data_IF_989331673025
#
_entry.id   IF_989331673025
#
_cell.length_a   1.000
_cell.length_b   1.000
_cell.length_c   1.000
_cell.angle_alpha   90.00
_cell.angle_beta   90.00
_cell.angle_gamma   90.00
#
_symmetry.space_group_name_H-M   'P 1'
#
loop_
_entity.id
_entity.type
_entity.pdbx_description
1 polymer ?
#
# COMPACT_ATOMS: atom_id res chain seq x y z
N UNK A 1 -44.29 16.27 -35.94
CA UNK A 1 -43.67 17.38 -36.91
C UNK A 1 -42.32 16.52 -36.84
N UNK A 2 -41.61 16.29 -37.36
CA UNK A 2 -41.10 15.90 -38.82
C UNK A 2 -39.65 16.07 -38.46
N UNK A 3 -38.70 15.19 -38.49
CA UNK A 3 -37.94 15.17 -39.68
C UNK A 3 -36.44 15.89 -39.41
N UNK A 4 -35.59 15.47 -39.17
CA UNK A 4 -34.20 14.66 -40.28
C UNK A 4 -33.27 14.60 -39.73
N UNK A 5 -33.15 13.05 -40.70
CA UNK A 5 -31.81 12.52 -40.91
C UNK A 5 -31.09 12.64 -41.67
N UNK A 6 -29.40 13.03 -41.45
CA UNK A 6 -28.49 13.38 -43.01
C UNK A 6 -27.23 12.45 -42.06
N UNK A 7 -27.40 11.75 -43.34
CA UNK A 7 -26.51 10.57 -43.17
C UNK A 7 -25.32 10.98 -44.59
N UNK A 8 -23.88 10.87 -43.99
CA UNK A 8 -23.05 11.48 -45.01
C UNK A 8 -22.48 9.84 -45.64
N UNK A 9 -22.51 9.89 -46.92
CA UNK A 9 -21.84 9.03 -47.46
C UNK A 9 -20.42 9.47 -47.98
N UNK A 10 -19.29 8.31 -47.73
CA UNK A 10 -17.65 8.51 -48.00
C UNK A 10 -17.67 7.75 -49.23
N UNK A 11 -17.65 8.23 -50.45
CA UNK A 11 -16.81 7.61 -51.86
C UNK A 11 -15.47 7.30 -52.05
N UNK A 12 -15.39 6.17 -52.03
CA UNK A 12 -13.88 5.26 -52.12
C UNK A 12 -13.99 5.22 -53.36
N UNK A 13 -12.69 5.97 -54.13
CA UNK A 13 -12.21 6.34 -55.36
C UNK A 13 -10.79 4.95 -55.75
N UNK A 14 -11.44 3.79 -56.84
CA UNK A 14 -10.75 3.30 -56.77
C UNK A 14 -9.32 3.57 -58.09
N UNK A 15 -8.34 4.10 -58.33
CA UNK A 15 -7.70 4.38 -59.27
C UNK A 15 -6.72 2.66 -59.47
N UNK A 16 -7.18 2.47 -60.95
CA UNK A 16 -6.32 1.12 -61.41
C UNK A 16 -5.58 1.76 -62.49
N UNK A 17 -4.49 0.71 -63.22
CA UNK A 17 -3.71 0.46 -64.13
C UNK A 17 -2.68 1.58 -64.13
N UNK A 18 -1.49 1.25 -64.62
CA UNK A 18 -0.95 0.46 -65.68
C UNK A 18 0.47 -0.03 -65.56
N UNK A 19 0.14 -1.12 -66.33
CA UNK A 19 2.14 -1.95 -66.69
C UNK A 19 2.70 -1.48 -67.51
N UNK A 20 4.08 -1.12 -67.39
CA UNK A 20 4.40 -1.53 -68.79
C UNK A 20 6.01 -2.76 -68.61
N UNK A 21 6.70 -3.03 -69.40
CA UNK A 21 7.89 -4.45 -69.65
C UNK A 21 8.79 -3.65 -70.10
N UNK A 22 10.04 -4.58 -69.50
CA UNK A 22 11.00 -4.50 -69.62
C UNK A 22 12.47 -3.78 -69.63
N UNK A 23 13.26 -4.62 -68.77
CA UNK A 23 14.69 -4.57 -69.17
C UNK A 23 15.27 -5.20 -67.87
N UNK A 24 15.64 -6.28 -68.40
CA UNK A 24 16.76 -7.11 -67.55
C UNK A 24 18.14 -6.62 -67.44
N UNK A 25 18.54 -6.37 -66.23
CA UNK A 25 19.88 -5.97 -66.45
C UNK A 25 20.65 -7.15 -65.08
N UNK A 26 21.41 -8.33 -65.35
CA UNK A 26 21.98 -8.45 -64.23
C UNK A 26 23.03 -7.83 -63.22
N UNK A 27 22.71 -8.05 -62.52
CA UNK A 27 23.82 -7.14 -61.30
C UNK A 27 23.53 -8.22 -60.12
N UNK A 28 25.38 -9.18 -59.76
CA UNK A 28 25.62 -10.27 -59.05
C UNK A 28 24.97 -9.85 -57.74
N UNK A 29 24.90 -11.47 -57.23
CA UNK A 29 24.41 -11.67 -56.03
C UNK A 29 25.55 -10.96 -54.81
N UNK A 30 25.13 -9.63 -54.27
CA UNK A 30 25.81 -9.29 -52.67
C UNK A 30 25.34 -9.99 -51.73
N UNK A 31 25.74 -11.51 -50.90
CA UNK A 31 25.71 -11.63 -49.51
C UNK A 31 24.48 -10.18 -48.73
N UNK A 32 23.39 -10.32 -47.73
CA UNK A 32 23.22 -9.38 -47.22
C UNK A 32 24.09 -9.64 -45.98
N UNK A 33 25.05 -8.43 -45.51
CA UNK A 33 25.79 -8.38 -44.62
C UNK A 33 24.45 -8.63 -43.30
N UNK A 34 24.49 -9.73 -42.40
CA UNK A 34 23.57 -9.51 -40.94
C UNK A 34 24.17 -8.78 -40.10
N UNK A 35 24.67 -7.66 -40.10
CA UNK A 35 24.83 -7.11 -38.91
C UNK A 35 24.33 -7.36 -37.53
N UNK A 36 25.02 -8.10 -36.72
CA UNK A 36 24.37 -9.00 -35.40
C UNK A 36 24.32 -7.43 -34.64
N UNK A 37 23.26 -6.47 -34.34
CA UNK A 37 22.98 -6.01 -33.40
C UNK A 37 22.69 -6.81 -32.13
N UNK A 38 23.97 -6.82 -31.42
CA UNK A 38 24.33 -6.63 -29.88
C UNK A 38 23.25 -5.81 -29.35
N UNK A 39 22.17 -6.74 -28.98
CA UNK A 39 21.13 -5.93 -27.73
C UNK A 39 21.90 -5.99 -26.42
N UNK A 40 22.58 -5.10 -26.06
CA UNK A 40 22.81 -5.04 -24.68
C UNK A 40 21.28 -5.47 -23.67
N UNK A 41 21.19 -5.97 -23.26
CA UNK A 41 20.60 -6.03 -22.18
C UNK A 41 21.05 -5.03 -21.12
N UNK A 42 20.41 -4.21 -20.89
CA UNK A 42 20.41 -3.12 -19.61
C UNK A 42 19.94 -4.41 -18.63
N UNK A 43 21.19 -4.02 -17.27
CA UNK A 43 20.86 -4.85 -16.11
C UNK A 43 19.56 -4.38 -15.43
N UNK A 44 18.79 -5.59 -15.43
CA UNK A 44 17.52 -5.88 -15.07
C UNK A 44 18.01 -5.19 -13.46
N UNK A 45 17.45 -3.85 -13.07
CA UNK A 45 17.77 -3.59 -11.68
C UNK A 45 17.01 -4.48 -10.65
N UNK A 46 18.05 -5.46 -10.07
CA UNK A 46 17.12 -5.94 -9.62
C UNK A 46 16.80 -5.06 -7.87
N UNK A 47 15.43 -5.30 -8.12
CA UNK A 47 14.36 -4.26 -6.80
C UNK A 47 15.29 -4.88 -5.67
N UNK A 48 16.32 -4.18 -4.56
CA UNK A 48 17.37 -4.10 -3.77
C UNK A 48 15.98 -4.20 -2.57
N UNK A 49 15.66 -5.24 -2.05
CA UNK A 49 14.32 -4.98 -0.77
C UNK A 49 15.02 -3.70 0.69
N UNK A 50 14.91 -3.15 0.58
CA UNK A 50 15.03 -2.22 1.90
C UNK A 50 14.95 -3.11 3.40
N UNK A 51 15.46 -3.27 3.86
CA UNK A 51 14.93 -3.78 5.26
C UNK A 51 15.01 -2.54 6.68
N UNK A 52 13.96 -2.53 6.89
CA UNK A 52 13.63 -1.36 7.69
C UNK A 52 13.44 -1.78 9.18
N UNK A 53 13.03 -3.10 9.52
CA UNK A 53 13.30 -3.74 10.49
C UNK A 53 13.44 -5.67 10.74
N UNK A 54 14.50 -5.89 11.49
CA UNK A 54 14.86 -7.32 11.35
C UNK A 54 15.06 -7.82 12.87
N UNK A 55 14.23 -7.37 13.59
CA UNK A 55 14.41 -8.07 15.24
C UNK A 55 13.21 -9.84 15.24
N UNK A 56 14.10 -9.98 16.20
CA UNK A 56 13.58 -11.61 16.80
C UNK A 56 11.89 -11.16 17.13
N UNK A 57 10.89 -12.25 17.41
CA UNK A 57 9.70 -12.01 18.45
C UNK A 57 10.32 -11.02 19.95
N UNK A 58 11.41 -11.85 20.54
CA UNK A 58 11.80 -11.41 21.81
C UNK A 58 12.06 -10.13 21.67
N UNK A 59 12.85 -9.73 20.97
CA UNK A 59 13.57 -8.10 20.72
C UNK A 59 12.24 -7.16 20.04
N UNK A 60 11.67 -7.70 19.15
CA UNK A 60 10.15 -6.48 19.07
C UNK A 60 9.33 -6.37 20.66
N UNK A 61 9.11 -7.41 21.29
CA UNK A 61 8.76 -7.43 22.39
C UNK A 61 9.38 -6.58 23.80
N UNK A 62 10.87 -6.09 23.90
CA UNK A 62 11.44 -6.30 24.74
C UNK A 62 10.68 -4.75 25.47
N UNK A 63 10.65 -4.90 26.54
CA UNK A 63 10.00 -3.37 27.78
C UNK A 63 8.59 -3.64 27.23
N UNK A 64 7.78 -4.79 26.85
CA UNK A 64 6.26 -4.41 26.81
C UNK A 64 5.87 -4.29 27.95
N UNK A 65 6.18 -4.77 28.95
CA UNK A 65 5.63 -4.42 30.36
C UNK A 65 4.16 -5.52 29.96
N UNK A 66 3.69 -6.07 28.92
CA UNK A 66 2.33 -6.80 28.96
C UNK A 66 2.66 -8.39 29.88
N UNK A 67 1.36 -8.61 30.68
CA UNK A 67 0.93 -9.89 31.28
C UNK A 67 1.11 -11.03 30.06
N UNK A 68 1.55 -12.08 30.52
CA UNK A 68 2.12 -13.36 29.67
C UNK A 68 1.42 -13.69 28.47
N UNK A 69 -0.26 -13.76 29.48
CA UNK A 69 -0.92 -14.29 28.70
C UNK A 69 -1.60 -13.14 27.02
N UNK A 70 -0.96 -12.16 27.46
CA UNK A 70 -0.93 -11.29 26.08
C UNK A 70 0.11 -11.42 25.46
N UNK A 71 1.23 -11.77 26.16
CA UNK A 71 2.72 -12.15 25.69
C UNK A 71 2.19 -13.69 24.22
N UNK A 72 1.74 -14.18 24.96
CA UNK A 72 1.52 -15.96 24.39
C UNK A 72 0.55 -15.49 23.02
N UNK A 73 -0.05 -14.65 23.14
CA UNK A 73 -1.37 -14.71 21.71
C UNK A 73 -0.74 -13.99 20.84
N UNK A 74 0.55 -13.58 21.00
CA UNK A 74 1.00 -12.37 20.16
C UNK A 74 2.28 -13.15 18.50
N UNK A 75 2.68 -12.73 17.60
CA UNK A 75 3.35 -13.14 16.76
C UNK A 75 3.85 -12.08 15.82
N UNK A 76 4.99 -12.14 15.49
CA UNK A 76 5.99 -11.28 14.61
C UNK A 76 5.76 -11.41 13.17
N UNK A 77 5.03 -10.76 12.37
CA UNK A 77 5.11 -10.77 10.74
C UNK A 77 6.35 -9.75 9.99
N UNK A 78 6.74 -10.70 9.12
CA UNK A 78 7.71 -9.49 8.49
C UNK A 78 6.34 -9.24 7.27
N UNK A 79 6.11 -8.17 6.47
CA UNK A 79 5.68 -7.42 5.66
C UNK A 79 6.24 -6.82 4.52
N UNK A 80 5.91 -6.76 3.28
CA UNK A 80 6.91 -6.41 2.36
C UNK A 80 5.47 -4.82 1.94
N UNK A 81 6.12 -3.80 1.35
CA UNK A 81 5.45 -2.71 0.90
C UNK A 81 6.03 -1.81 -0.01
N UNK A 82 5.42 -1.05 -0.66
CA UNK A 82 6.07 0.23 -1.40
C UNK A 82 6.17 1.19 -0.26
N UNK A 83 6.97 1.84 -0.16
CA UNK A 83 7.26 3.21 0.40
C UNK A 83 7.44 4.20 0.16
N UNK A 84 7.23 5.55 0.80
CA UNK A 84 6.97 6.97 0.03
C UNK A 84 8.14 7.53 -0.90
N UNK A 85 9.29 6.68 -0.75
CA UNK A 85 10.27 6.80 -1.79
C UNK A 85 10.59 5.63 -3.25
N UNK A 86 9.17 4.87 -3.62
CA UNK A 86 8.23 4.08 -4.39
C UNK A 86 9.35 3.22 -4.39
N UNK A 87 10.06 2.21 -3.43
CA UNK A 87 11.16 1.49 -3.64
C UNK A 87 9.88 0.48 -2.52
N UNK A 88 10.51 -0.83 -2.87
CA UNK A 88 10.59 -2.51 -1.90
C UNK A 88 11.10 -1.94 -0.62
N UNK A 89 9.91 -2.36 0.70
CA UNK A 89 10.88 -1.98 1.66
C UNK A 89 9.97 -3.28 2.64
N UNK A 90 11.14 -3.83 3.45
CA UNK A 90 10.62 -5.15 4.38
C UNK A 90 9.92 -4.51 6.11
N UNK A 91 9.31 -4.58 6.29
CA UNK A 91 8.77 -3.99 7.59
C UNK A 91 8.50 -5.23 8.60
N UNK A 92 8.24 -4.85 9.49
CA UNK A 92 7.93 -5.98 10.89
C UNK A 92 6.31 -5.58 11.70
N UNK A 93 5.26 -6.47 11.84
CA UNK A 93 4.44 -5.95 12.96
C UNK A 93 4.52 -6.69 13.64
N UNK A 94 3.94 -6.35 15.34
CA UNK A 94 4.11 -7.43 16.45
C UNK A 94 2.23 -7.03 16.26
N UNK A 95 1.87 -8.74 15.86
CA UNK A 95 -0.12 -8.54 15.93
C UNK A 95 -0.51 -9.86 17.20
N UNK A 96 -1.68 -9.49 17.45
CA UNK A 96 -2.47 -11.17 17.24
C UNK A 96 -2.40 -11.92 17.00
N UNK A 97 -2.00 -13.55 17.01
CA UNK A 97 -2.51 -14.56 16.34
C UNK A 97 -3.45 -14.92 15.59
N UNK A 98 -4.59 -14.30 16.24
CA UNK A 98 -6.46 -14.06 16.07
C UNK A 98 -6.28 -13.66 14.67
N UNK A 99 -5.37 -12.39 14.36
CA UNK A 99 -5.67 -11.18 13.17
C UNK A 99 -4.26 -11.55 12.08
N UNK A 100 -3.23 -12.02 12.51
CA UNK A 100 -1.90 -12.12 11.81
C UNK A 100 -2.55 -12.66 10.21
N UNK A 101 -3.11 -13.62 9.94
CA UNK A 101 -3.40 -14.10 8.61
C UNK A 101 -3.47 -13.12 8.00
N UNK A 102 -5.19 -12.37 8.51
CA UNK A 102 -5.72 -11.51 8.39
C UNK A 102 -4.61 -9.55 7.46
N UNK A 103 -4.08 -9.31 8.78
CA UNK A 103 -3.19 -8.58 8.16
C UNK A 103 -1.77 -9.31 7.40
N UNK A 104 -1.64 -10.57 7.22
CA UNK A 104 -0.21 -10.59 6.00
C UNK A 104 -0.86 -10.32 4.56
N UNK A 105 -2.47 -10.75 4.81
CA UNK A 105 -3.20 -10.50 3.12
C UNK A 105 -3.33 -9.57 2.95
N UNK A 106 -3.97 -8.66 4.15
CA UNK A 106 -3.80 -7.13 3.60
C UNK A 106 -2.78 -6.37 3.08
N UNK A 107 -1.40 -6.54 3.86
CA UNK A 107 -0.32 -6.37 3.38
C UNK A 107 0.20 -6.82 1.83
N UNK A 108 -0.32 -8.05 1.64
CA UNK A 108 -0.44 -8.47 0.12
C UNK A 108 -0.77 -7.45 -0.80
N UNK A 109 -2.51 -7.59 -0.49
CA UNK A 109 -3.35 -6.70 -1.03
C UNK A 109 -2.86 -4.93 -1.42
N UNK A 110 -2.32 -4.65 -0.39
CA UNK A 110 -1.74 -3.16 -0.10
C UNK A 110 -0.60 -3.25 -1.41
N UNK A 111 0.74 -3.96 -0.95
CA UNK A 111 1.54 -4.47 -2.08
C UNK A 111 0.89 -4.43 -4.06
N UNK A 112 -0.10 -5.23 -3.85
CA UNK A 112 -0.35 -5.60 -5.46
C UNK A 112 -1.18 -4.12 -5.99
N UNK A 113 -1.92 -3.58 -4.55
CA UNK A 113 -2.44 -2.17 -5.46
C UNK A 113 -1.17 -0.80 -5.28
N UNK A 114 -0.19 -1.13 -4.92
CA UNK A 114 0.96 0.07 -4.63
C UNK A 114 0.31 0.89 -4.17
N UNK A 115 -0.56 0.84 -2.81
CA UNK A 115 -0.90 1.30 -1.37
C UNK A 115 0.45 1.37 -0.89
N UNK A 116 0.43 2.69 -0.78
CA UNK A 116 1.95 3.28 -0.16
C UNK A 116 1.82 3.22 1.09
N UNK A 117 3.16 2.68 2.08
CA UNK A 117 2.89 2.21 3.86
C UNK A 117 4.11 3.26 4.27
N UNK A 118 4.48 4.59 4.69
CA UNK A 118 5.83 4.91 4.86
C UNK A 118 6.53 4.18 5.75
N UNK A 119 6.09 3.63 6.77
CA UNK A 119 6.56 2.45 7.17
C UNK A 119 6.11 1.09 8.12
N UNK A 120 7.08 0.08 8.43
CA UNK A 120 5.78 -0.29 9.68
C UNK A 120 7.25 -1.19 10.28
N UNK A 121 7.08 -0.62 11.68
CA UNK A 121 8.34 -1.34 12.28
C UNK A 121 7.68 -1.23 13.63
N UNK A 122 8.28 -2.25 14.17
CA UNK A 122 7.82 -2.91 15.83
C UNK A 122 8.04 -1.13 16.97
N UNK A 123 6.54 -1.10 17.92
CA UNK A 123 6.75 -0.03 18.55
C UNK A 123 7.87 0.02 19.71
N UNK A 124 8.72 -1.12 19.86
CA UNK A 124 10.23 -1.04 20.60
C UNK A 124 10.83 -0.07 20.29
N UNK A 125 11.04 -0.28 18.90
CA UNK A 125 11.76 1.13 18.46
C UNK A 125 11.69 2.50 18.72
N UNK A 126 9.98 3.11 19.71
CA UNK A 126 9.74 3.77 19.75
C UNK A 126 9.95 4.05 21.11
N UNK A 127 10.23 3.39 21.96
CA UNK A 127 10.75 2.91 23.27
C UNK A 127 9.18 2.75 23.83
N UNK A 128 8.17 1.97 23.57
CA UNK A 128 6.57 2.19 23.76
C UNK A 128 5.79 2.76 24.19
N UNK A 129 6.21 4.21 23.12
CA UNK A 129 5.75 5.69 23.17
C UNK A 129 4.94 6.47 22.03
N UNK A 130 3.67 5.45 21.58
CA UNK A 130 2.86 5.48 20.70
C UNK A 130 2.43 7.00 19.98
N UNK A 131 2.59 8.05 20.68
CA UNK A 131 2.76 9.15 20.03
C UNK A 131 3.81 9.51 19.05
N UNK A 132 5.14 9.27 19.74
CA UNK A 132 6.05 9.16 18.84
C UNK A 132 6.09 8.24 17.10
N UNK A 133 5.76 6.76 17.58
CA UNK A 133 5.13 5.68 16.59
C UNK A 133 4.41 6.73 15.10
N UNK A 134 3.23 7.29 15.97
CA UNK A 134 2.19 8.05 15.31
C UNK A 134 2.85 9.20 14.23
N UNK A 135 3.80 10.37 14.84
CA UNK A 135 4.17 11.48 14.49
C UNK A 135 5.31 11.00 13.52
N UNK A 136 5.97 9.75 13.35
CA UNK A 136 6.37 9.04 12.45
C UNK A 136 5.89 8.45 11.14
N UNK A 137 4.66 8.15 11.05
CA UNK A 137 3.63 8.10 10.30
C UNK A 137 3.62 6.13 10.63
N UNK A 138 4.40 5.53 11.48
CA UNK A 138 4.49 4.25 11.61
C UNK A 138 3.39 3.85 11.99
N UNK A 139 3.00 2.54 10.94
CA UNK A 139 1.80 1.55 11.00
C UNK A 139 2.03 0.87 11.70
N UNK A 140 1.62 0.38 12.57
CA UNK A 140 1.99 -0.69 13.78
C UNK A 140 0.14 -1.33 14.46
N UNK A 141 0.70 -2.48 15.26
CA UNK A 141 -0.43 -3.43 15.74
C UNK A 141 -0.61 -2.83 17.32
N UNK A 142 0.44 -4.15 18.03
CA UNK A 142 0.76 -4.18 19.31
C UNK A 142 1.82 -2.98 20.06
N UNK A 143 0.59 -2.37 21.29
CA UNK A 143 0.97 -1.27 21.64
C UNK A 143 0.50 -1.46 23.34
N UNK A 144 1.18 -1.98 24.30
CA UNK A 144 0.89 -2.33 25.23
C UNK A 144 0.78 -1.34 26.39
N UNK A 145 -0.79 -0.75 26.97
CA UNK A 145 -1.48 -0.13 27.56
C UNK A 145 -2.09 -0.80 28.70
N UNK A 146 -2.31 -0.28 29.81
CA UNK A 146 -3.02 -0.83 31.05
C UNK A 146 -4.18 -0.20 31.07
N UNK A 147 -5.14 -0.45 29.84
CA UNK A 147 -6.42 0.13 29.51
C UNK A 147 -7.39 -1.32 29.10
N UNK A 148 -8.21 -1.58 29.46
CA UNK A 148 -8.91 -2.56 29.39
C UNK A 148 -9.70 -2.83 27.98
N UNK A 149 -10.15 -1.57 27.41
CA UNK A 149 -10.83 -1.25 26.27
C UNK A 149 -9.62 -0.76 25.02
N UNK A 150 -8.44 -1.12 25.23
CA UNK A 150 -7.55 -1.07 24.05
C UNK A 150 -7.54 -2.05 23.44
N UNK A 151 -7.41 -1.85 22.10
CA UNK A 151 -7.54 -3.24 21.07
C UNK A 151 -5.87 -3.34 20.54
N UNK A 152 -5.07 -2.28 20.57
CA UNK A 152 -3.50 -2.48 20.30
C UNK A 152 -2.84 -3.13 21.88
N UNK A 153 -3.46 -3.09 22.88
CA UNK A 153 -2.75 -3.51 24.15
C UNK A 153 -2.76 -5.20 24.37
N UNK A 154 -4.07 -5.58 23.15
CA UNK A 154 -3.46 -6.87 22.95
C UNK A 154 -3.49 -7.51 21.75
N UNK A 155 -2.79 -6.45 20.89
CA UNK A 155 -2.50 -6.33 19.26
C UNK A 155 -3.50 -6.99 18.21
N UNK A 156 -4.91 -6.13 18.78
CA UNK A 156 -6.22 -6.92 17.82
C UNK A 156 -6.32 -5.26 17.05
N UNK A 157 -5.47 -4.62 16.90
CA UNK A 157 -6.08 -3.40 16.06
C UNK A 157 -4.76 -3.17 15.18
N UNK A 158 -4.74 -2.69 13.89
CA UNK A 158 -3.33 -1.98 13.55
C UNK A 158 -4.01 -0.48 12.89
N UNK A 159 -3.08 0.39 13.29
CA UNK A 159 -3.11 1.91 12.70
C UNK A 159 -2.58 2.01 11.09
N UNK A 160 -2.65 2.81 10.13
CA UNK A 160 -1.89 2.62 8.93
C UNK A 160 -2.06 4.11 8.68
N UNK A 161 -0.64 4.37 8.79
CA UNK A 161 -0.10 5.75 8.23
C UNK A 161 -0.36 6.61 9.07
N UNK A 162 -0.73 7.35 10.45
CA UNK A 162 -0.84 7.95 10.80
C UNK A 162 -1.04 9.05 10.75
N UNK A 163 -0.30 9.78 9.61
CA UNK A 163 0.08 11.04 9.37
C UNK A 163 -0.53 11.30 8.24
N UNK A 164 -0.94 10.53 7.16
CA UNK A 164 -1.88 10.23 6.12
C UNK A 164 -3.22 10.26 6.77
N UNK A 165 -3.44 9.54 7.54
CA UNK A 165 -5.09 9.41 8.22
C UNK A 165 -4.92 9.49 9.58
N UNK A 166 -5.03 10.75 10.27
CA UNK A 166 -5.10 10.97 11.25
C UNK A 166 -6.63 10.87 11.69
N UNK A 167 -6.31 10.99 13.62
CA UNK A 167 -7.79 11.42 13.86
C UNK A 167 -7.66 12.83 13.73
N UNK A 168 -9.28 12.97 13.43
CA UNK A 168 -9.76 14.19 13.61
C UNK A 168 -11.13 14.10 14.57
N UNK A 169 -11.18 15.28 14.97
CA UNK A 169 -12.46 15.65 15.84
C UNK A 169 -13.66 15.98 15.37
N UNK A 170 -14.81 15.60 16.23
CA UNK A 170 -15.87 16.04 15.46
C UNK A 170 -16.89 17.04 16.11
N UNK A 171 -16.08 17.03 17.34
CA UNK A 171 -17.29 18.08 17.98
C UNK A 171 -16.47 19.09 18.95
N UNK A 172 -15.24 18.62 18.88
CA UNK A 172 -13.97 19.67 19.69
C UNK A 172 -13.16 20.47 18.68
N UNK A 173 -12.69 21.56 18.62
CA UNK A 173 -11.66 22.62 18.10
C UNK A 173 -10.50 21.81 19.11
N UNK A 174 -9.87 20.47 19.22
CA UNK A 174 -8.87 19.90 19.21
C UNK A 174 -7.68 20.00 17.77
N UNK A 175 -6.79 20.10 18.03
CA UNK A 175 -5.93 19.46 16.56
C UNK A 175 -6.13 18.25 16.43
N UNK A 176 -5.85 17.93 15.18
CA UNK A 176 -5.69 16.70 15.02
C UNK A 176 -4.63 15.92 15.75
N UNK A 177 -4.40 14.58 15.10
CA UNK A 177 -3.41 13.41 16.17
C UNK A 177 -3.10 12.13 14.53
N UNK A 178 -1.69 12.40 14.84
CA UNK A 178 -0.70 12.87 15.06
C UNK A 178 -0.71 14.70 14.88
N UNK A 179 0.10 15.45 16.11
CA UNK A 179 -0.28 16.98 15.78
C UNK A 179 0.42 17.71 14.08
N UNK A 180 -0.52 18.55 13.62
CA UNK A 180 0.03 18.96 12.25
C UNK A 180 -0.34 18.02 11.21
N UNK A 181 -0.89 16.64 11.19
CA UNK A 181 -1.40 16.05 10.43
C UNK A 181 -2.43 16.28 9.43
N UNK A 182 -2.42 16.37 8.14
CA UNK A 182 -4.03 16.98 7.73
C UNK A 182 -4.39 15.46 6.75
N UNK A 183 -6.08 14.97 6.45
CA UNK A 183 -6.38 14.53 5.73
C UNK A 183 -6.43 14.50 4.00
N UNK A 184 -5.02 13.95 2.96
CA UNK A 184 -5.35 14.27 2.00
C UNK A 184 -5.55 13.34 1.06
N UNK A 185 -6.74 12.78 0.64
CA UNK A 185 -7.23 11.83 -0.12
C UNK A 185 -6.28 12.04 -1.71
N UNK A 186 -5.72 12.93 -2.12
CA UNK A 186 -4.32 12.51 -3.37
C UNK A 186 -3.53 12.26 -3.13
N UNK A 187 -2.92 12.16 -1.58
CA UNK A 187 -1.83 11.26 -1.53
C UNK A 187 -2.05 9.19 -1.56
N UNK A 188 -1.06 9.17 -2.20
CA UNK A 188 -1.34 7.62 -2.19
C UNK A 188 -0.83 7.14 -0.62
N UNK A 189 -1.59 6.24 0.19
CA UNK A 189 -1.56 5.49 1.20
C UNK A 189 -2.54 6.73 2.83
N UNK A 190 -2.90 7.03 1.79
CA UNK A 190 -4.51 7.73 2.62
C UNK A 190 -5.72 7.28 2.13
N UNK A 191 -6.18 6.63 3.46
CA UNK A 191 -7.81 6.07 3.47
C UNK A 191 -9.13 6.89 3.54
N UNK A 192 -10.29 6.84 2.80
CA UNK A 192 -11.49 7.17 2.31
C UNK A 192 -12.13 5.83 2.62
N UNK A 193 -14.01 6.69 2.53
CA UNK A 193 -14.85 5.71 2.70
C UNK A 193 -14.77 4.92 0.99
N UNK A 194 -14.57 3.68 0.74
CA UNK A 194 -15.17 3.07 -0.25
C UNK A 194 -13.66 2.71 -0.64
N UNK A 195 -12.63 3.17 -0.36
CA UNK A 195 -11.23 2.57 -0.95
C UNK A 195 -11.11 1.35 -0.81
N UNK A 196 -10.46 0.52 -1.47
CA UNK A 196 -10.32 -0.87 -1.76
C UNK A 196 -9.50 -1.61 -0.23
N UNK A 197 -8.54 -1.10 0.33
CA UNK A 197 -8.15 -1.40 1.32
C UNK A 197 -9.23 -1.39 2.53
N UNK A 198 -9.93 -0.46 3.00
CA UNK A 198 -10.82 -0.19 4.13
C UNK A 198 -12.00 -1.46 3.47
N UNK A 199 -12.53 -1.30 2.40
CA UNK A 199 -13.22 -2.93 1.77
C UNK A 199 -12.72 -3.92 2.64
N UNK A 200 -11.24 -4.43 2.27
CA UNK A 200 -11.06 -5.75 2.34
C UNK A 200 -11.01 -5.42 3.95
N UNK A 201 -10.25 -4.79 5.16
CA UNK A 201 -10.45 -4.38 6.05
C UNK A 201 -11.82 -4.94 6.81
N UNK A 202 -12.89 -4.66 6.49
CA UNK A 202 -14.51 -4.68 6.96
C UNK A 202 -14.67 -5.53 6.18
N UNK A 203 -14.58 -6.19 5.55
CA UNK A 203 -15.15 -7.44 4.88
C UNK A 203 -14.73 -8.50 5.71
N UNK A 204 -13.43 -8.52 6.08
CA UNK A 204 -12.89 -9.47 7.38
C UNK A 204 -13.31 -9.56 8.47
N UNK A 205 -14.07 -8.62 8.61
CA UNK A 205 -14.45 -7.89 10.41
C UNK A 205 -13.63 -7.30 11.08
N UNK A 206 -12.88 -6.51 10.29
CA UNK A 206 -12.27 -5.30 11.07
C UNK A 206 -13.33 -3.98 11.12
N UNK A 207 -13.58 -3.46 12.34
CA UNK A 207 -14.31 -2.08 12.28
C UNK A 207 -13.15 -0.92 11.85
N UNK A 208 -13.71 0.10 11.10
CA UNK A 208 -12.68 1.04 11.30
C UNK A 208 -13.23 2.67 12.17
N UNK A 209 -12.20 3.16 12.56
CA UNK A 209 -12.46 3.72 13.33
C UNK A 209 -13.01 5.20 12.97
N UNK A 210 -12.71 5.38 11.58
CA UNK A 210 -13.77 6.62 10.77
C UNK A 210 -14.98 6.42 11.20
N UNK A 211 -15.61 5.66 11.95
CA UNK A 211 -17.26 5.58 12.01
C UNK A 211 -17.71 5.89 13.70
N UNK A 212 -16.30 6.48 14.33
CA UNK A 212 -16.20 6.27 15.88
C UNK A 212 -17.13 7.44 16.32
N UNK A 213 -18.35 7.33 17.15
CA UNK A 213 -19.45 8.83 17.59
C UNK A 213 -18.50 9.80 17.51
N UNK A 214 -17.20 10.13 18.35
CA UNK A 214 -16.79 11.49 18.71
C UNK A 214 -15.55 11.82 18.21
N UNK A 215 -14.91 10.94 17.18
CA UNK A 215 -14.06 11.57 16.12
C UNK A 215 -13.83 10.41 15.26
N UNK A 216 -12.96 11.27 13.76
CA UNK A 216 -12.75 10.17 13.07
C UNK A 216 -11.32 9.80 13.29
N UNK A 217 -11.70 8.37 13.61
CA UNK A 217 -10.14 7.78 13.73
C UNK A 217 -9.57 6.90 12.13
N UNK A 218 -8.78 8.15 11.49
CA UNK A 218 -9.17 7.20 9.93
C UNK A 218 -7.82 6.37 9.62
N UNK A 219 -6.98 5.93 10.67
CA UNK A 219 -5.79 5.25 11.16
C UNK A 219 -6.07 3.63 11.48
N UNK A 220 -7.06 4.07 12.48
CA UNK A 220 -7.37 2.75 13.37
C UNK A 220 -8.46 1.53 12.79
N UNK A 221 -8.23 0.42 13.01
CA UNK A 221 -8.95 -0.68 12.82
C UNK A 221 -8.76 -1.72 13.52
N UNK A 222 -9.16 -1.95 14.31
CA UNK A 222 -9.93 -3.36 15.07
C UNK A 222 -10.77 -4.77 15.19
N UNK A 223 -10.09 -5.49 15.59
CA UNK A 223 -11.42 -6.78 15.63
C UNK A 223 -11.71 -7.47 16.87
N UNK A 224 -12.69 -7.74 17.23
CA UNK A 224 -13.05 -8.69 18.44
C UNK A 224 -12.35 -9.98 18.33
#
# INVERSE_FOLDING_TARGET
>A
MRCLLLSLLILIVFNACHADKNREQNIPDEDPIVENKVVKEEPQETDTIIIDSNYTFEEAIEGANAPQEVIDELELLNVLYISTDNKLHQGQIVTNKRIAKDIKEIFQLMLAQEFVIEKAIPIVTYNWIDSLSMADNNTYSFCYRNISYSFHAKGRAIDINPRFNPLRWKTENRPNQPHGAVLDTTVNGTLYPNHPIVKEFTKRGFRWGHYFSKFWDDHHFDKK
#
